data_IF_699936214836
#
_entry.id   IF_699936214836
#
_cell.length_a   1.000
_cell.length_b   1.000
_cell.length_c   1.000
_cell.angle_alpha   90.00
_cell.angle_beta   90.00
_cell.angle_gamma   90.00
#
_symmetry.space_group_name_H-M   'P 1'
#
loop_
_entity.id
_entity.type
_entity.pdbx_description
1 polymer ?
#
# COMPACT_ATOMS: atom_id res chain seq x y z
N UNK A 1 -3.81 -7.82 -6.11
CA UNK A 1 -5.03 -7.38 -5.00
C UNK A 1 -4.93 -7.49 -3.42
N UNK A 2 -4.00 -7.09 -2.60
CA UNK A 2 -3.44 -7.14 -1.97
C UNK A 2 -4.51 -6.37 -0.35
N UNK A 3 -4.66 -7.45 0.28
CA UNK A 3 -6.47 -6.99 1.83
C UNK A 3 -5.18 -7.11 2.96
N UNK A 4 -5.41 -5.98 3.77
CA UNK A 4 -4.38 -5.67 5.07
C UNK A 4 -5.80 -5.38 5.93
N UNK A 5 -5.84 -6.51 6.84
CA UNK A 5 -6.47 -6.43 8.03
C UNK A 5 -5.50 -5.58 9.05
N UNK A 6 -5.44 -4.77 9.34
CA UNK A 6 -5.40 -3.98 10.82
C UNK A 6 -6.55 -3.89 11.97
N UNK A 7 -6.41 -4.22 13.11
CA UNK A 7 -7.47 -4.25 14.12
C UNK A 7 -8.48 -3.15 14.37
N UNK A 8 -8.31 -2.11 13.98
CA UNK A 8 -8.46 -0.57 14.43
C UNK A 8 -8.70 0.51 13.95
N UNK A 9 -7.92 0.61 12.25
CA UNK A 9 -7.75 1.61 11.39
C UNK A 9 -7.13 0.80 9.83
N UNK A 10 -7.37 1.14 8.99
CA UNK A 10 -6.73 -0.10 7.99
C UNK A 10 -6.49 1.34 7.00
N UNK A 11 -5.24 1.61 6.32
CA UNK A 11 -5.57 2.14 4.93
C UNK A 11 -4.64 1.21 3.69
N UNK A 12 -5.54 1.02 2.35
CA UNK A 12 -4.57 0.18 1.24
C UNK A 12 -4.38 1.47 0.31
N UNK A 13 -3.40 1.37 -0.15
CA UNK A 13 -3.02 2.37 -1.20
C UNK A 13 -2.70 1.56 -2.59
N UNK A 14 -2.97 2.02 -3.61
CA UNK A 14 -2.86 1.39 -5.11
C UNK A 14 -2.62 2.44 -6.01
N UNK A 15 -1.96 2.11 -7.09
CA UNK A 15 -2.11 2.80 -8.26
C UNK A 15 -3.57 2.53 -9.17
N UNK A 16 -3.63 1.19 -8.99
CA UNK A 16 -5.04 0.71 -9.95
C UNK A 16 -6.48 0.75 -9.29
N UNK A 17 -7.13 2.10 -9.45
CA UNK A 17 -8.82 2.09 -9.29
C UNK A 17 -9.55 0.95 -9.62
N UNK A 18 -9.17 0.19 -10.30
CA UNK A 18 -9.51 -1.04 -10.41
C UNK A 18 -9.36 -2.31 -9.63
N UNK A 19 -8.72 -2.25 -8.79
CA UNK A 19 -7.95 -3.02 -7.70
C UNK A 19 -8.41 -2.45 -6.11
N UNK A 20 -8.79 -0.78 -6.12
CA UNK A 20 -9.32 -0.44 -4.87
C UNK A 20 -10.55 -0.51 -5.23
N UNK A 21 -11.07 -0.64 -6.11
CA UNK A 21 -12.59 -1.11 -6.35
C UNK A 21 -13.20 -2.48 -6.00
N UNK A 22 -12.53 -3.25 -6.36
CA UNK A 22 -12.33 -4.68 -6.13
C UNK A 22 -11.72 -4.83 -4.47
N UNK A 23 -11.11 -4.16 -4.24
CA UNK A 23 -10.94 -4.37 -2.46
C UNK A 23 -12.06 -3.65 -1.17
N UNK A 24 -12.72 -2.51 -2.00
CA UNK A 24 -14.34 -2.02 -1.39
C UNK A 24 -15.63 -3.21 -1.32
N UNK A 25 -15.37 -3.72 -2.96
CA UNK A 25 -16.01 -4.39 -2.68
C UNK A 25 -16.03 -5.78 -1.59
N UNK A 26 -14.99 -5.97 -1.65
CA UNK A 26 -14.23 -7.28 -0.55
C UNK A 26 -14.59 -6.81 0.46
N UNK A 27 -14.10 -5.86 0.75
CA UNK A 27 -15.01 -5.09 2.16
C UNK A 27 -16.12 -5.16 2.89
N UNK A 28 -17.23 -4.71 1.81
CA UNK A 28 -19.05 -4.86 1.97
C UNK A 28 -19.03 -6.07 1.97
N UNK A 29 -18.49 -7.20 0.76
CA UNK A 29 -18.75 -8.45 1.39
C UNK A 29 -18.81 -9.31 2.61
N UNK A 30 -17.84 -8.39 3.46
CA UNK A 30 -17.40 -9.37 4.53
C UNK A 30 -17.62 -8.27 5.70
N UNK A 31 -18.98 -7.48 5.77
CA UNK A 31 -19.75 -6.89 6.98
C UNK A 31 -18.74 -5.77 7.36
N UNK A 32 -17.54 -5.48 6.61
CA UNK A 32 -16.60 -4.51 7.20
C UNK A 32 -16.69 -3.08 6.89
N UNK A 33 -17.50 -2.71 7.13
CA UNK A 33 -17.86 -0.81 6.97
C UNK A 33 -17.66 -0.18 7.65
N UNK A 34 -17.21 1.39 7.22
CA UNK A 34 -17.30 2.47 8.16
C UNK A 34 -15.88 3.43 7.35
N UNK A 35 -15.27 4.29 7.94
CA UNK A 35 -14.54 5.68 7.79
C UNK A 35 -12.80 5.10 8.46
N UNK A 36 -13.30 3.78 9.23
CA UNK A 36 -11.81 3.29 9.44
C UNK A 36 -11.25 2.78 8.41
N UNK A 37 -11.47 2.13 7.35
CA UNK A 37 -11.10 1.70 6.26
C UNK A 37 -10.67 2.81 5.05
N UNK A 38 -9.30 3.23 4.74
CA UNK A 38 -9.26 4.24 3.90
C UNK A 38 -8.65 3.74 2.28
N UNK A 39 -9.03 4.18 1.13
CA UNK A 39 -8.84 3.61 -0.16
C UNK A 39 -8.03 4.72 -0.84
N UNK A 40 -6.75 4.79 -1.03
CA UNK A 40 -6.24 6.26 -1.62
C UNK A 40 -5.47 5.24 -3.16
N UNK A 41 -5.76 6.13 -4.14
CA UNK A 41 -5.29 6.07 -5.67
C UNK A 41 -3.85 6.38 -5.52
N UNK A 42 -2.62 6.09 -5.69
CA UNK A 42 -1.23 6.61 -5.69
C UNK A 42 -0.14 5.51 -6.05
N UNK A 43 1.20 6.11 -6.62
CA UNK A 43 2.51 5.06 -6.52
C UNK A 43 2.62 5.09 -5.22
N UNK A 44 2.43 4.08 -4.58
CA UNK A 44 2.71 3.16 -3.70
C UNK A 44 4.07 3.53 -2.91
N UNK A 45 5.55 3.39 -3.83
CA UNK A 45 6.37 3.92 -3.14
C UNK A 45 7.18 5.31 -2.95
N UNK A 46 6.16 6.15 -4.12
CA UNK A 46 6.52 7.34 -3.57
C UNK A 46 5.44 8.24 -2.26
N UNK A 47 4.42 7.54 -2.37
CA UNK A 47 3.64 7.34 -1.42
C UNK A 47 4.20 7.51 0.41
N UNK A 48 4.83 6.43 0.02
CA UNK A 48 5.55 5.47 1.36
C UNK A 48 6.90 6.81 2.09
N UNK A 49 7.55 7.31 1.08
CA UNK A 49 8.92 8.26 0.88
C UNK A 49 7.93 9.42 1.67
N UNK A 50 6.87 9.73 1.30
CA UNK A 50 6.16 10.79 1.76
C UNK A 50 5.15 10.94 2.72
N UNK A 51 5.13 10.05 3.56
CA UNK A 51 4.30 8.97 5.19
C UNK A 51 4.57 9.48 6.34
N UNK A 52 4.47 10.53 7.04
CA UNK A 52 4.97 11.20 8.34
C UNK A 52 3.95 10.04 9.24
N UNK A 53 3.07 8.37 8.69
CA UNK A 53 2.23 8.10 9.57
C UNK A 53 3.15 7.10 10.09
N UNK A 54 2.95 6.66 11.36
CA UNK A 54 3.24 5.07 11.98
C UNK A 54 2.19 3.96 12.06
N UNK A 55 2.71 2.45 11.11
CA UNK A 55 1.80 1.48 11.43
C UNK A 55 2.12 0.57 12.33
N UNK A 56 1.67 -0.14 13.19
CA UNK A 56 1.62 -1.18 13.76
C UNK A 56 2.16 -2.30 12.59
N UNK A 57 1.29 -2.66 11.71
CA UNK A 57 1.42 -3.96 10.17
C UNK A 57 1.09 -2.89 9.42
N UNK A 58 2.26 -3.64 8.25
CA UNK A 58 2.85 -3.31 6.83
C UNK A 58 2.57 -4.60 6.07
N UNK A 59 1.31 -4.68 5.36
CA UNK A 59 1.72 -5.21 4.03
C UNK A 59 2.50 -4.80 3.04
N UNK A 60 3.55 -5.48 2.30
CA UNK A 60 4.05 -4.78 1.20
C UNK A 60 4.24 -6.02 0.23
N UNK A 61 3.35 -6.35 -1.12
CA UNK A 61 3.89 -6.71 -2.07
C UNK A 61 4.14 -5.92 -3.63
N UNK A 62 5.45 -5.65 -3.85
CA UNK A 62 5.31 -5.31 -5.33
C UNK A 62 5.78 -5.70 -6.32
N UNK A 63 5.37 -5.21 -7.64
CA UNK A 63 5.75 -6.28 -8.23
C UNK A 63 7.02 -6.25 -8.51
N UNK A 64 7.43 -7.35 -9.35
CA UNK A 64 8.85 -8.12 -9.62
C UNK A 64 9.45 -6.75 -10.59
N UNK A 65 9.21 -6.32 -11.16
CA UNK A 65 9.42 -5.09 -11.98
C UNK A 65 8.13 -4.49 -12.67
N UNK A 66 8.39 -2.93 -12.77
CA UNK A 66 7.45 -1.99 -13.22
C UNK A 66 8.20 -0.76 -13.92
N UNK A 67 7.90 -0.46 -14.75
CA UNK A 67 8.20 0.14 -15.85
C UNK A 67 7.12 1.39 -15.93
N UNK A 68 5.95 1.73 -15.08
CA UNK A 68 4.57 2.36 -15.27
C UNK A 68 4.78 3.26 -15.82
N UNK A 69 4.31 4.06 -16.79
CA UNK A 69 4.07 5.67 -17.07
C UNK A 69 3.83 6.49 -15.63
N UNK A 70 3.13 5.97 -14.88
CA UNK A 70 2.68 6.95 -13.68
C UNK A 70 3.45 6.55 -13.17
N UNK A 71 4.73 5.90 -12.83
CA UNK A 71 6.28 6.16 -11.57
C UNK A 71 7.14 6.83 -12.44
N UNK A 72 7.70 7.87 -11.67
CA UNK A 72 9.09 8.47 -12.27
C UNK A 72 10.45 7.92 -12.05
N UNK A 73 10.29 6.51 -11.20
CA UNK A 73 11.48 5.64 -11.83
C UNK A 73 11.19 4.33 -11.84
N UNK A 74 11.67 3.31 -12.90
CA UNK A 74 12.15 1.91 -13.17
C UNK A 74 12.02 1.86 -11.67
N UNK A 75 11.07 0.41 -11.14
CA UNK A 75 11.20 -0.49 -9.85
C UNK A 75 11.57 -1.54 -10.58
N UNK A 76 13.19 -2.16 -9.79
CA UNK A 76 13.08 -3.99 -9.80
C UNK A 76 13.27 -4.48 -8.51
N UNK A 77 12.12 -5.45 -7.80
CA UNK A 77 12.45 -5.68 -6.66
C UNK A 77 13.74 -6.43 -6.38
N UNK A 78 14.72 -7.05 -7.09
CA UNK A 78 15.75 -7.38 -6.61
C UNK A 78 16.78 -6.62 -6.49
N UNK A 79 16.78 -5.39 -7.21
CA UNK A 79 17.57 -4.18 -6.87
C UNK A 79 17.10 -3.38 -6.01
N UNK A 80 15.84 -3.14 -5.62
CA UNK A 80 15.77 -1.55 -4.63
C UNK A 80 14.73 -2.31 -3.62
N UNK A 81 14.58 -3.56 -3.17
CA UNK A 81 14.16 -3.70 -2.02
C UNK A 81 14.39 -3.21 -0.82
N UNK A 82 15.62 -3.30 -0.96
CA UNK A 82 16.86 -2.86 0.34
C UNK A 82 16.26 -1.43 0.52
N UNK A 83 15.89 -0.37 -0.33
CA UNK A 83 15.79 0.90 -0.10
C UNK A 83 14.20 0.88 0.18
N UNK A 84 13.34 0.03 -0.34
CA UNK A 84 11.83 -0.19 -0.12
C UNK A 84 11.79 -0.39 1.62
N UNK A 85 12.56 -1.40 2.34
CA UNK A 85 12.46 -2.00 3.44
C UNK A 85 13.40 -1.04 4.41
N UNK A 86 14.25 -0.18 4.05
CA UNK A 86 14.11 1.40 4.65
C UNK A 86 12.90 2.14 5.26
N UNK A 87 12.50 2.20 4.03
CA UNK A 87 11.18 3.56 3.75
C UNK A 87 10.02 2.79 4.82
N UNK A 88 9.83 1.70 5.05
CA UNK A 88 9.23 0.78 5.73
C UNK A 88 9.59 1.08 7.08
N UNK A 89 10.86 1.09 7.82
CA UNK A 89 11.19 0.93 9.07
C UNK A 89 10.73 2.26 9.15
N UNK A 90 10.99 3.51 8.80
CA UNK A 90 10.80 4.73 9.06
C UNK A 90 9.18 4.92 9.81
N UNK A 91 8.33 4.00 9.19
CA UNK A 91 6.73 3.92 9.40
C UNK A 91 6.37 2.96 10.34
N UNK A 92 7.11 2.42 11.13
CA UNK A 92 6.76 1.23 11.65
C UNK A 92 7.12 2.05 13.13
N UNK A 93 5.98 2.19 14.13
CA UNK A 93 5.79 1.92 15.74
C UNK A 93 7.07 1.31 16.17
N UNK A 94 7.72 1.82 17.11
CA UNK A 94 9.03 1.62 17.51
C UNK A 94 8.08 0.61 18.87
#
# INVERSE_FOLDING_TARGET
MQHLVALNRQLTVDMSNTYLNWAEQNLILNDIEGKQHKLIQADCLQWLEKCDRQFDLIFVDPPTFSNSKRMEESWDVQRDHVKLMSNLKTSFVE
#
